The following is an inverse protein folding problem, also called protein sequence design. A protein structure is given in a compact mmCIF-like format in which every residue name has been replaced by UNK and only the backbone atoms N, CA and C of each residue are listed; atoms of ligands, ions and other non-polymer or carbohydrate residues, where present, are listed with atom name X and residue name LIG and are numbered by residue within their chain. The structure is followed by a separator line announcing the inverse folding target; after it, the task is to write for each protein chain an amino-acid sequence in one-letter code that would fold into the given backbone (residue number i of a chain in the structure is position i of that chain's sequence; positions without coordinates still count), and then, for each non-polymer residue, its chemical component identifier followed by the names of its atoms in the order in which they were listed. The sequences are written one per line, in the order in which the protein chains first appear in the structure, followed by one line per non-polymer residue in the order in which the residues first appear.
data_IF_836423544788
#
_entry.id   IF_836423544788
#
_cell.length_a   1.000
_cell.length_b   1.000
_cell.length_c   1.000
_cell.angle_alpha   90.00
_cell.angle_beta   90.00
_cell.angle_gamma   90.00
#
_symmetry.space_group_name_H-M   'P 1'
#
loop_
_entity.id
_entity.type
_entity.pdbx_description
1 polymer ?
#
# COMPACT_ATOMS: atom_id res chain seq x y z
N UNK A 1 -18.12 -20.25 -10.79
CA UNK A 1 -17.81 -18.92 -9.62
C UNK A 1 -16.17 -18.92 -9.71
N UNK A 2 -15.97 -17.25 -10.55
CA UNK A 2 -14.40 -17.36 -10.01
C UNK A 2 -14.34 -16.98 -8.26
N UNK A 3 -13.25 -17.02 -8.14
CA UNK A 3 -12.77 -17.34 -6.72
C UNK A 3 -12.92 -16.47 -5.77
N UNK A 4 -13.58 -16.16 -4.45
CA UNK A 4 -13.41 -14.97 -3.75
C UNK A 4 -12.52 -14.64 -3.12
N UNK A 5 -11.50 -15.54 -3.47
CA UNK A 5 -10.12 -15.24 -2.75
C UNK A 5 -9.17 -15.31 -3.93
N UNK A 6 -8.03 -14.71 -3.41
CA UNK A 6 -6.41 -14.63 -3.85
C UNK A 6 -5.20 -14.81 -3.66
N UNK A 7 -4.34 -15.66 -4.40
CA UNK A 7 -3.05 -14.73 -3.38
C UNK A 7 -1.67 -13.82 -4.62
N UNK A 8 -1.57 -12.84 -3.61
CA UNK A 8 -0.23 -12.15 -3.65
C UNK A 8 0.74 -11.95 -3.26
N UNK A 9 2.32 -11.91 -3.90
CA UNK A 9 3.21 -12.04 -3.34
C UNK A 9 3.91 -10.61 -2.33
N UNK A 10 2.25 -9.93 -1.89
CA UNK A 10 2.43 -8.36 -1.31
C UNK A 10 1.42 -8.50 -1.08
N UNK A 11 1.48 -7.90 0.97
CA UNK A 11 0.43 -7.42 1.85
C UNK A 11 0.01 -6.18 1.41
N UNK A 12 -1.46 -5.82 1.71
CA UNK A 12 -1.79 -5.16 2.16
C UNK A 12 -2.66 -4.78 3.62
N UNK A 13 -2.30 -3.68 4.53
CA UNK A 13 -1.61 -3.72 5.85
C UNK A 13 -3.11 -3.54 6.78
N UNK A 14 -4.29 -3.44 5.92
CA UNK A 14 -5.51 -3.69 6.63
C UNK A 14 -6.16 -4.28 6.74
N UNK A 15 -6.62 -4.83 8.02
CA UNK A 15 -7.12 -6.15 7.69
C UNK A 15 -6.76 -7.87 7.66
N UNK A 16 -5.60 -7.48 8.21
CA UNK A 16 -4.27 -9.02 7.44
C UNK A 16 -4.18 -9.59 8.83
N UNK A 17 -3.80 -10.94 8.73
CA UNK A 17 -3.47 -11.47 9.76
C UNK A 17 -2.37 -11.97 9.22
N UNK A 18 -1.03 -12.30 10.36
CA UNK A 18 0.31 -12.78 9.78
C UNK A 18 0.50 -14.02 10.70
N UNK A 19 0.54 -15.11 10.19
CA UNK A 19 0.76 -16.80 10.68
C UNK A 19 2.64 -16.22 11.51
N UNK A 20 2.29 -17.12 12.52
CA UNK A 20 3.52 -16.84 13.43
C UNK A 20 5.26 -17.32 12.43
N UNK A 21 4.82 -18.20 11.55
CA UNK A 21 6.03 -18.64 10.30
C UNK A 21 6.26 -17.41 9.53
N UNK A 22 5.92 -16.39 9.44
CA UNK A 22 5.90 -15.29 8.43
C UNK A 22 6.17 -14.23 9.35
N UNK A 23 5.50 -14.18 10.78
CA UNK A 23 6.69 -12.83 11.87
C UNK A 23 8.52 -13.09 12.32
N UNK A 24 8.37 -14.63 12.17
CA UNK A 24 9.80 -15.37 12.55
C UNK A 24 10.75 -14.92 11.44
N UNK A 25 10.17 -14.28 10.34
CA UNK A 25 10.95 -13.93 9.19
C UNK A 25 11.20 -12.12 9.68
N UNK A 26 10.53 -11.82 9.76
CA UNK A 26 10.30 -10.25 10.39
C UNK A 26 12.39 -9.89 10.85
N UNK A 27 12.64 -8.92 10.27
CA UNK A 27 13.62 -8.08 10.47
C UNK A 27 13.10 -6.39 10.60
N UNK A 28 13.71 -5.87 11.47
CA UNK A 28 12.98 -4.47 11.41
C UNK A 28 14.30 -3.68 10.48
N UNK A 29 15.48 -4.35 10.38
CA UNK A 29 16.02 -3.72 9.75
C UNK A 29 16.93 -4.92 8.90
N UNK A 30 15.90 -5.43 7.22
CA UNK A 30 16.28 -5.99 6.64
C UNK A 30 17.31 -6.47 6.10
N UNK A 31 17.97 -7.72 6.22
CA UNK A 31 19.19 -7.92 5.59
C UNK A 31 19.40 -7.92 4.08
N UNK A 32 19.98 -7.99 3.28
CA UNK A 32 20.41 -8.00 1.84
C UNK A 32 19.20 -7.51 0.99
N UNK A 33 18.41 -6.62 1.23
CA UNK A 33 18.05 -5.74 0.37
C UNK A 33 18.04 -5.01 -0.99
N UNK A 34 19.17 -4.12 0.10
CA UNK A 34 20.34 -3.65 -1.10
C UNK A 34 20.81 -4.43 -2.05
N UNK A 35 21.14 -5.30 -2.06
CA UNK A 35 21.23 -6.35 -3.41
C UNK A 35 20.01 -6.75 -3.98
N UNK A 36 19.03 -7.19 -3.24
CA UNK A 36 17.86 -7.14 -3.91
C UNK A 36 17.22 -6.12 -4.64
N UNK A 37 17.75 -5.36 -4.46
CA UNK A 37 17.57 -3.79 -4.99
C UNK A 37 18.01 -3.88 -6.59
N UNK A 38 19.04 -3.88 -6.54
CA UNK A 38 19.85 -4.36 -8.05
C UNK A 38 19.53 -4.73 -8.92
N UNK A 39 18.78 -6.54 -8.53
CA UNK A 39 18.01 -6.96 -9.41
C UNK A 39 17.21 -6.64 -10.31
N UNK A 40 16.89 -6.35 -11.36
CA UNK A 40 16.40 -5.34 -12.19
C UNK A 40 14.86 -6.33 -11.68
N UNK A 41 14.15 -7.85 -12.40
CA UNK A 41 13.37 -8.58 -12.13
C UNK A 41 12.70 -7.94 -10.87
N UNK A 42 13.86 -8.68 -9.77
CA UNK A 42 13.24 -8.29 -8.28
C UNK A 42 12.03 -7.13 -7.77
N UNK A 43 13.08 -5.89 -8.78
CA UNK A 43 12.96 -4.24 -8.09
C UNK A 43 11.58 -4.18 -9.54
N UNK A 44 11.29 -4.75 -10.54
CA UNK A 44 10.38 -4.44 -11.30
C UNK A 44 9.29 -5.03 -10.75
N UNK A 45 8.67 -6.22 -10.61
CA UNK A 45 7.59 -7.08 -9.85
C UNK A 45 7.34 -6.75 -8.68
N UNK A 46 8.49 -6.35 -7.78
CA UNK A 46 8.33 -5.49 -6.63
C UNK A 46 8.03 -3.95 -6.66
N UNK A 47 7.68 -3.57 -7.28
CA UNK A 47 7.44 -2.14 -7.97
C UNK A 47 6.10 -2.53 -8.47
N UNK A 48 5.58 -3.12 -8.71
CA UNK A 48 4.37 -3.57 -9.59
C UNK A 48 4.07 -3.18 -11.50
N UNK A 49 5.15 -3.85 -11.43
CA UNK A 49 5.60 -3.25 -12.85
C UNK A 49 5.91 -1.86 -12.99
N UNK A 50 6.84 -1.40 -12.33
CA UNK A 50 7.12 0.08 -11.82
C UNK A 50 5.92 0.76 -11.83
N UNK A 51 4.75 0.63 -11.43
CA UNK A 51 3.27 2.04 -11.04
C UNK A 51 3.51 1.93 -10.04
N UNK A 52 4.34 1.65 -8.38
CA UNK A 52 4.62 1.90 -7.60
C UNK A 52 5.45 1.89 -6.98
N UNK A 53 6.17 2.54 -6.09
CA UNK A 53 7.67 2.58 -5.46
C UNK A 53 8.00 2.21 -4.33
N UNK A 54 7.38 0.77 -4.12
CA UNK A 54 8.12 0.11 -2.63
C UNK A 54 9.49 -0.02 -2.87
N UNK A 55 10.37 -0.28 -3.72
CA UNK A 55 11.82 0.07 -4.03
C UNK A 55 12.76 0.95 -2.74
N UNK A 56 11.94 2.64 -3.28
CA UNK A 56 12.36 3.18 -2.97
C UNK A 56 11.76 3.71 -1.38
N UNK A 57 10.49 3.05 -0.88
CA UNK A 57 9.82 3.36 0.29
C UNK A 57 10.82 1.68 1.28
N UNK A 58 11.26 1.08 1.13
CA UNK A 58 12.37 -0.13 1.46
C UNK A 58 13.82 0.33 1.92
N UNK A 59 14.16 1.27 0.69
CA UNK A 59 15.25 2.14 0.77
C UNK A 59 15.59 3.14 1.80
N UNK A 60 14.48 3.79 2.11
CA UNK A 60 14.26 4.77 3.16
C UNK A 60 14.11 3.98 4.96
N UNK A 61 13.68 2.89 4.89
CA UNK A 61 13.67 2.11 6.09
C UNK A 61 15.31 1.99 6.73
N UNK A 62 16.51 1.66 6.09
CA UNK A 62 17.66 2.17 6.28
C UNK A 62 18.52 3.50 7.13
N UNK A 63 17.90 4.51 6.01
CA UNK A 63 17.59 5.85 6.82
C UNK A 63 17.53 6.44 8.41
N UNK A 64 16.11 5.38 8.31
CA UNK A 64 15.50 5.32 9.66
C UNK A 64 16.00 4.42 10.83
N UNK A 65 16.39 3.30 10.27
CA UNK A 65 17.43 2.15 11.31
C UNK A 65 18.19 2.82 11.74
N UNK A 66 19.62 3.32 11.01
CA UNK A 66 20.42 4.21 11.03
C UNK A 66 20.78 5.59 12.43
N UNK A 67 19.09 5.81 12.41
CA UNK A 67 18.98 7.45 12.77
C UNK A 67 18.66 6.76 14.47
N UNK A 68 20.07 7.79 15.27
CA UNK A 68 19.84 7.56 16.92
C UNK A 68 19.04 8.28 17.70
N UNK A 69 18.30 9.70 16.56
CA UNK A 69 17.33 10.28 17.35
C UNK A 69 15.69 9.93 17.71
N UNK A 70 15.16 9.45 18.61
CA UNK A 70 13.91 9.15 18.64
C UNK A 70 13.13 9.97 17.96
N UNK A 71 13.04 10.91 18.19
CA UNK A 71 12.15 11.67 17.69
C UNK A 71 11.95 11.95 15.81
N UNK A 72 13.03 11.51 15.01
CA UNK A 72 13.05 10.91 13.94
C UNK A 72 12.47 9.69 13.73
N UNK A 73 12.85 8.62 14.34
CA UNK A 73 12.39 7.50 14.20
C UNK A 73 10.51 7.47 14.16
N UNK A 74 10.08 8.39 14.45
CA UNK A 74 8.59 8.53 14.27
C UNK A 74 8.05 8.12 13.01
N UNK A 75 8.62 8.65 12.32
CA UNK A 75 8.34 8.09 10.73
C UNK A 75 8.60 6.73 10.48
N UNK A 76 7.93 5.60 11.54
CA UNK A 76 8.31 4.28 11.87
C UNK A 76 7.28 3.51 10.93
N UNK A 77 7.32 2.72 10.24
CA UNK A 77 6.97 1.77 9.45
C UNK A 77 7.36 0.20 9.93
N UNK A 78 6.23 -0.62 9.21
CA UNK A 78 7.38 -2.05 9.59
C UNK A 78 6.71 -3.05 8.32
N UNK A 79 5.72 -2.65 7.74
CA UNK A 79 4.54 -2.83 6.44
C UNK A 79 5.28 -3.60 5.37
N UNK A 80 6.64 -2.58 5.36
CA UNK A 80 7.68 -2.36 3.85
C UNK A 80 8.66 -3.40 4.11
N UNK A 81 9.21 -3.85 5.03
CA UNK A 81 10.30 -4.42 5.74
C UNK A 81 9.70 -5.80 5.92
N UNK A 82 8.13 -6.15 6.08
CA UNK A 82 7.09 -7.43 6.31
C UNK A 82 7.46 -8.01 5.01
N UNK A 83 6.66 -6.83 3.90
CA UNK A 83 6.14 -7.01 2.37
C UNK A 83 7.76 -7.62 1.64
N UNK A 84 8.84 -7.12 2.02
CA UNK A 84 10.17 -7.14 1.43
C UNK A 84 10.13 -8.93 1.92
N UNK A 85 10.28 -9.28 3.36
CA UNK A 85 10.71 -10.38 3.50
C UNK A 85 9.89 -11.27 2.88
N UNK A 86 8.46 -11.41 3.08
CA UNK A 86 7.53 -12.01 2.42
C UNK A 86 8.07 -12.07 1.06
N UNK A 87 8.16 -11.26 -0.29
CA UNK A 87 8.51 -11.15 -1.20
C UNK A 87 9.98 -11.89 -2.17
N UNK A 88 10.91 -11.94 -1.02
CA UNK A 88 12.32 -12.56 -0.68
C UNK A 88 12.24 -14.31 -0.69
N UNK A 89 11.30 -14.13 0.41
CA UNK A 89 10.89 -15.76 0.54
C UNK A 89 10.29 -16.61 -0.49
N UNK A 90 9.19 -15.89 -1.43
CA UNK A 90 8.39 -16.30 -2.63
C UNK A 90 6.92 -16.56 -1.36
N UNK A 91 7.16 -16.31 -0.53
CA UNK A 91 5.60 -16.35 0.25
C UNK A 91 4.59 -15.28 -0.32
N UNK A 92 3.33 -16.27 0.16
CA UNK A 92 1.95 -15.21 -0.63
C UNK A 92 1.16 -15.06 0.57
N UNK A 93 0.78 -13.39 0.81
CA UNK A 93 -1.00 -13.20 1.30
C UNK A 93 -1.96 -13.58 0.55
N UNK A 94 -2.93 -14.21 1.16
CA UNK A 94 -4.58 -14.63 0.75
C UNK A 94 -5.16 -12.88 1.40
N UNK A 95 -6.09 -12.82 -0.26
CA UNK A 95 -6.63 -11.41 -0.19
C UNK A 95 -8.26 -11.93 -0.32
N UNK A 96 -8.69 -11.28 0.20
CA UNK A 96 -10.33 -10.92 -0.73
C UNK A 96 -10.64 -10.93 -1.88
N UNK A 97 -11.58 -10.86 -2.63
CA UNK A 97 -12.03 -9.90 -3.71
C UNK A 97 -12.66 -8.84 -3.38
N UNK A 98 -13.27 -8.25 -2.38
CA UNK A 98 -13.84 -7.73 -1.45
C UNK A 98 -12.75 -7.69 -0.06
N UNK A 99 -12.80 -5.40 0.30
CA UNK A 99 -12.09 -5.93 1.73
C UNK A 99 -13.22 -6.24 2.61
N UNK A 100 -12.79 -7.12 3.64
CA UNK A 100 -13.81 -7.40 4.54
C UNK A 100 -13.42 -6.34 5.77
N UNK A 101 -12.61 -5.41 6.05
CA UNK A 101 -11.97 -4.40 6.66
C UNK A 101 -12.55 -2.95 6.13
N UNK A 102 -13.04 -2.24 6.81
CA UNK A 102 -12.72 -0.21 7.04
C UNK A 102 -12.16 0.41 7.66
N UNK A 103 -10.50 0.98 7.55
CA UNK A 103 -10.09 1.84 8.00
C UNK A 103 -10.97 3.22 8.15
N UNK A 104 -11.37 3.55 9.75
CA UNK A 104 -12.13 4.77 9.95
C UNK A 104 -11.37 5.55 10.95
N UNK A 105 -9.91 5.78 10.75
CA UNK A 105 -8.86 6.49 11.32
C UNK A 105 -8.00 6.87 10.70
N UNK A 106 -8.74 7.98 10.12
CA UNK A 106 -8.09 8.86 9.35
C UNK A 106 -8.39 10.21 10.33
N UNK A 107 -7.47 10.47 11.22
CA UNK A 107 -7.94 12.01 11.41
C UNK A 107 -6.13 12.24 12.81
N UNK A 108 -6.57 13.27 13.83
CA UNK A 108 -6.04 13.74 14.53
C UNK A 108 -6.55 12.73 15.62
N UNK A 109 -5.19 11.68 16.06
CA UNK A 109 -5.00 10.91 17.02
C UNK A 109 -4.81 9.49 16.76
N UNK A 110 -4.74 8.98 15.27
CA UNK A 110 -4.48 7.47 15.27
C UNK A 110 -3.11 7.89 14.77
N UNK A 111 -1.84 7.32 15.32
CA UNK A 111 -0.32 7.21 15.20
C UNK A 111 0.49 8.42 14.77
N UNK A 112 -0.06 9.28 14.16
CA UNK A 112 0.59 10.50 13.56
C UNK A 112 -0.72 11.62 14.34
N UNK A 113 0.00 13.07 14.57
CA UNK A 113 -0.15 14.23 14.73
C UNK A 113 -0.14 15.00 13.93
N UNK A 114 -0.49 14.99 12.78
CA UNK A 114 -0.17 15.58 11.68
C UNK A 114 -1.67 14.73 10.33
N UNK A 115 -2.28 15.88 9.64
CA UNK A 115 -3.13 15.25 9.13
C UNK A 115 -2.02 15.00 7.48
N UNK A 116 -1.80 13.67 7.27
CA UNK A 116 -1.01 12.84 5.99
C UNK A 116 -2.35 13.28 4.70
N UNK A 117 -2.16 14.02 4.55
CA UNK A 117 -2.60 14.23 2.39
C UNK A 117 -1.86 12.79 1.91
N UNK A 118 -2.36 11.84 2.36
CA UNK A 118 -1.67 10.72 1.22
C UNK A 118 -2.95 11.13 0.27
N UNK A 119 -2.18 10.54 -1.50
CA UNK A 119 -3.70 10.38 -2.20
C UNK A 119 -4.00 9.06 -2.52
N UNK A 120 -3.41 8.09 -1.46
CA UNK A 120 -4.77 7.48 -0.87
C UNK A 120 -4.83 7.84 0.42
N UNK A 121 -6.20 8.45 0.79
CA UNK A 121 -6.86 9.04 1.10
C UNK A 121 -7.24 7.90 2.33
N UNK A 122 -6.48 7.25 3.09
CA UNK A 122 -7.08 6.20 4.20
C UNK A 122 -7.06 5.23 3.21
N UNK A 123 -7.30 4.89 1.88
CA UNK A 123 -8.32 3.81 1.62
C UNK A 123 -7.15 2.67 1.19
N UNK A 124 -8.05 1.60 1.32
CA UNK A 124 -7.44 -0.33 1.25
C UNK A 124 -7.29 -0.18 -0.43
N UNK A 125 -6.76 -0.41 -1.18
CA UNK A 125 -6.33 -0.94 -2.78
C UNK A 125 -7.98 -1.92 -3.42
N UNK A 126 -7.87 -2.38 -2.22
CA UNK A 126 -9.17 -3.24 -2.06
C UNK A 126 -10.43 -3.12 -2.06
N UNK A 127 -11.61 -3.38 -2.64
CA UNK A 127 -13.15 -3.08 -3.26
C UNK A 127 -13.40 -2.91 -1.37
N UNK A 128 -13.83 -2.28 -0.96
CA UNK A 128 -14.86 -2.03 0.52
C UNK A 128 -16.10 -2.87 0.07
N UNK A 129 -16.83 -3.46 0.63
CA UNK A 129 -17.97 -3.87 0.81
C UNK A 129 -18.87 -2.97 1.34
N UNK A 130 -20.24 -3.33 0.95
CA UNK A 130 -21.35 -2.61 1.28
C UNK A 130 -21.44 -2.77 3.60
N UNK A 131 -21.62 -1.84 4.35
CA UNK A 131 -22.40 -1.47 6.02
C UNK A 131 -22.51 -2.14 6.54
N UNK A 132 -23.52 -3.90 5.97
CA UNK A 132 -24.20 -4.20 6.38
C UNK A 132 -23.78 -5.56 7.28
N UNK A 133 -23.93 -5.59 8.66
CA UNK A 133 -23.67 -6.35 9.04
C UNK A 133 -23.95 -8.13 9.43
N UNK A 134 -24.97 -8.31 7.84
CA UNK A 134 -25.17 -9.17 7.80
C UNK A 134 -24.38 -10.64 7.44
N UNK A 135 -23.10 -9.83 7.10
CA UNK A 135 -22.04 -10.84 6.56
C UNK A 135 -21.58 -12.01 7.82
N UNK A 136 -21.71 -11.34 8.75
CA UNK A 136 -21.04 -12.36 10.00
C UNK A 136 -21.88 -13.29 10.65
N UNK A 137 -22.70 -13.67 9.84
CA UNK A 137 -24.25 -14.51 10.43
C UNK A 137 -23.75 -16.04 10.18
N UNK A 138 -22.86 -16.33 9.03
CA UNK A 138 -22.84 -17.76 8.76
C UNK A 138 -21.16 -17.75 8.26
N UNK A 139 -20.96 -19.07 9.26
CA UNK A 139 -19.50 -19.94 9.07
C UNK A 139 -19.72 -20.53 7.49
N UNK A 140 -19.77 -19.58 6.49
CA UNK A 140 -19.13 -20.14 5.17
C UNK A 140 -18.52 -21.26 4.83
N UNK A 141 -17.76 -21.92 5.47
CA UNK A 141 -16.83 -23.34 5.79
C UNK A 141 -17.10 -24.89 5.80
N UNK A 142 -18.56 -25.08 4.71
CA UNK A 142 -18.77 -26.54 4.89
C UNK A 142 -17.77 -27.57 4.51
N UNK A 143 -17.04 -27.01 3.64
CA UNK A 143 -15.45 -27.52 2.67
C UNK A 143 -14.53 -26.44 2.29
N UNK A 144 -13.61 -26.33 2.55
CA UNK A 144 -12.66 -25.75 2.29
C UNK A 144 -11.04 -26.78 1.75
N UNK A 145 -10.74 -26.88 0.59
CA UNK A 145 -10.07 -27.41 -0.34
C UNK A 145 -8.73 -26.34 -1.03
N UNK A 146 -7.64 -26.41 -0.24
CA UNK A 146 -6.76 -25.20 -1.17
C UNK A 146 -6.21 -25.89 -1.85
N UNK A 147 -6.08 -25.30 -3.56
CA UNK A 147 -5.41 -25.55 -4.69
C UNK A 147 -4.31 -26.61 -4.19
N UNK A 148 -4.29 -27.49 -5.61
CA UNK A 148 -2.44 -28.12 -5.04
C UNK A 148 -1.37 -27.25 -5.49
N UNK A 149 -1.61 -26.02 -6.55
CA UNK A 149 -0.69 -25.45 -6.42
C UNK A 149 -0.98 -23.75 -5.82
N UNK A 150 0.17 -23.37 -5.06
CA UNK A 150 -0.31 -21.92 -4.37
C UNK A 150 0.63 -21.39 -5.35
N UNK A 151 0.13 -20.54 -6.11
CA UNK A 151 0.52 -19.20 -7.18
C UNK A 151 0.17 -17.94 -6.86
N UNK A 152 0.83 -17.18 -7.04
CA UNK A 152 0.05 -15.20 -7.13
C UNK A 152 -0.59 -15.36 -8.37
N UNK A 153 -1.98 -15.00 -7.91
CA UNK A 153 -2.70 -14.25 -9.27
C UNK A 153 -2.10 -13.62 -9.98
N UNK A 154 -1.99 -13.66 -11.29
CA UNK A 154 -1.29 -12.88 -12.46
C UNK A 154 -2.53 -11.68 -12.78
N UNK A 155 -3.90 -12.13 -12.26
CA UNK A 155 -5.23 -11.01 -12.84
C UNK A 155 -5.45 -10.49 -12.30
N UNK A 156 -5.43 -10.69 -10.81
CA UNK A 156 -5.02 -10.07 -9.72
C UNK A 156 -3.92 -8.81 -9.58
N UNK A 157 -2.81 -9.39 -9.86
CA UNK A 157 -1.67 -8.51 -10.19
C UNK A 157 -1.61 -7.23 -11.20
N UNK A 158 -2.42 -7.94 -12.37
CA UNK A 158 -2.41 -6.51 -13.17
C UNK A 158 -3.21 -5.54 -13.14
N UNK A 159 -4.51 -5.65 -12.62
CA UNK A 159 -5.31 -5.37 -12.21
C UNK A 159 -4.54 -4.20 -10.99
N UNK A 160 -4.08 -4.69 -10.09
CA UNK A 160 -3.44 -3.73 -9.38
C UNK A 160 -2.34 -2.79 -9.86
N UNK A 161 -1.52 -2.90 -10.66
CA UNK A 161 -0.91 -2.47 -11.91
C UNK A 161 -1.16 -1.15 -12.56
N UNK A 162 -2.48 -1.54 -12.94
CA UNK A 162 -3.10 -0.55 -13.74
C UNK A 162 -4.11 0.43 -12.73
N UNK A 163 -4.36 -0.16 -11.27
CA UNK A 163 -4.93 1.06 -10.96
C UNK A 163 -3.93 2.01 -10.08
N UNK A 164 -2.75 1.33 -10.03
CA UNK A 164 -1.07 2.24 -9.41
C UNK A 164 -0.98 2.91 -10.91
N UNK A 165 -0.50 2.75 -11.93
CA UNK A 165 -0.80 3.46 -12.90
C UNK A 165 -1.50 4.91 -13.15
N UNK A 166 -2.62 4.28 -13.14
CA UNK A 166 -3.97 5.35 -12.99
C UNK A 166 -3.53 6.33 -11.54
N UNK A 167 -3.26 5.67 -10.61
CA UNK A 167 -2.81 6.84 -9.46
C UNK A 167 -1.72 7.49 -9.47
N UNK A 168 -0.69 7.27 -10.55
CA UNK A 168 0.95 7.89 -10.99
C UNK A 168 0.29 8.86 -11.91
N UNK A 169 -0.38 8.19 -12.83
CA UNK A 169 -0.57 9.83 -13.86
C UNK A 169 -1.49 11.04 -13.26
N UNK A 170 -2.48 10.74 -12.35
CA UNK A 170 -3.44 11.95 -12.06
C UNK A 170 -2.99 12.82 -10.88
N UNK A 171 -1.48 11.95 -9.99
CA UNK A 171 -0.63 12.71 -9.33
C UNK A 171 0.52 13.68 -9.78
N UNK A 172 1.10 12.40 -11.50
CA UNK A 172 1.48 13.86 -12.41
C UNK A 172 0.80 14.93 -13.14
N UNK A 173 -0.12 14.52 -13.37
CA UNK A 173 -0.96 15.88 -14.15
C UNK A 173 -1.33 16.81 -13.15
N UNK A 174 -1.60 16.31 -11.29
CA UNK A 174 -2.12 17.44 -10.43
C UNK A 174 -0.26 18.31 -10.14
N UNK A 175 0.59 17.21 -10.33
CA UNK A 175 2.30 18.44 -9.98
C UNK A 175 1.95 19.25 -10.62
N UNK A 176 1.78 18.83 -12.33
CA UNK A 176 2.23 19.82 -13.76
C UNK A 176 1.46 21.19 -13.26
N UNK A 177 -0.07 20.70 -13.21
CA UNK A 177 -0.81 21.74 -12.87
C UNK A 177 -0.60 22.52 -11.48
N UNK A 178 -0.65 22.03 -10.52
CA UNK A 178 0.56 22.87 -9.58
C UNK A 178 1.82 23.97 -9.96
N UNK A 179 2.43 23.44 -10.73
CA UNK A 179 3.57 23.98 -11.25
C UNK A 179 2.98 25.05 -12.05
N UNK A 180 2.34 24.73 -13.02
CA UNK A 180 1.83 26.23 -14.06
C UNK A 180 0.71 27.16 -12.71
N UNK A 181 0.25 27.02 -11.99
CA UNK A 181 -0.73 27.65 -11.03
C UNK A 181 0.60 28.61 -10.50
N UNK A 182 1.78 28.39 -10.09
CA UNK A 182 2.94 28.44 -9.20
C UNK A 182 3.79 29.55 -10.16
N UNK A 183 3.39 29.04 -11.38
CA UNK A 183 3.85 30.21 -12.08
C UNK A 183 3.61 31.48 -12.70
N UNK A 184 1.74 31.50 -12.55
CA UNK A 184 1.41 32.44 -12.42
C UNK A 184 1.05 34.08 -11.55
N UNK A 185 0.95 35.23 -11.70
CA UNK A 185 0.96 36.35 -11.21
C UNK A 185 0.78 35.92 -9.93
N UNK A 186 1.24 36.40 -8.85
CA UNK A 186 1.45 36.06 -7.59
C UNK A 186 -0.49 35.88 -6.55
N UNK A 187 -1.22 37.00 -6.90
CA UNK A 187 -2.40 37.38 -6.67
C UNK A 187 -3.47 35.94 -7.34
N UNK A 188 -3.29 36.05 -8.60
CA UNK A 188 -3.81 34.66 -9.17
C UNK A 188 -3.64 33.50 -8.64
N UNK A 189 -2.28 33.22 -8.91
CA UNK A 189 -1.66 31.78 -8.12
C UNK A 189 -1.91 31.31 -6.74
N UNK A 190 -2.23 32.86 -5.63
CA UNK A 190 -2.47 32.37 -4.42
C UNK A 190 -4.07 32.06 -4.53
N UNK A 191 -5.15 32.62 -5.12
CA UNK A 191 -6.30 32.24 -5.27
C UNK A 191 -6.56 31.27 -6.07
N UNK A 192 -6.00 30.60 -7.05
CA UNK A 192 -6.19 29.26 -7.30
C UNK A 192 -5.99 28.03 -6.56
N UNK A 193 -4.68 28.21 -5.93
CA UNK A 193 -4.36 27.84 -4.61
C UNK A 193 -5.21 27.37 -3.75
N UNK A 194 -5.97 28.44 -3.13
CA UNK A 194 -6.94 28.68 -1.92
C UNK A 194 -8.21 27.79 -2.58
N UNK A 195 -8.72 27.54 -3.04
CA UNK A 195 -9.69 27.39 -3.90
C UNK A 195 -9.23 25.48 -4.10
N UNK A 196 -8.43 24.83 -4.78
CA UNK A 196 -8.12 24.34 -4.35
C UNK A 196 -7.93 23.25 -3.65
N UNK A 197 -7.45 23.69 -2.38
CA UNK A 197 -7.14 23.23 -1.36
C UNK A 197 -8.86 23.52 -0.28
N UNK A 198 -9.56 24.17 -0.72
CA UNK A 198 -11.28 24.19 -0.15
C UNK A 198 -12.13 23.37 -0.62
N UNK A 199 -11.82 22.58 -2.18
CA UNK A 199 -12.58 22.05 -2.66
C UNK A 199 -12.49 20.54 -2.18
N UNK A 200 -13.96 19.84 -2.10
CA UNK A 200 -14.09 18.48 -1.17
C UNK A 200 -13.34 17.73 -2.17
N UNK A 201 -12.44 16.48 -1.77
CA UNK A 201 -11.91 15.72 -2.43
C UNK A 201 -12.94 14.77 -3.03
N UNK A 202 -13.36 14.41 -4.23
CA UNK A 202 -14.33 13.73 -4.84
C UNK A 202 -14.01 12.51 -5.11
#
# INVERSE_FOLDING_TARGET
PEPTTFFLNFGFLWGFGIWKRTWDLYEFNPSGFEEFLTNQENRYRFNFDNNYSYSNMLQKVKTVGEETNWDIRKSFTWDIQLSYQVFKHRGLFLHPCQSLVRNVGVGVGANYQQPVSSPFSGHDPLIHGNETMDDYLYPRLNTFSLPSKLTPNEKAYQCLCQMFSRFRLKSRQRKTLLQKIRNLPKKVGKFLLSTLKGAPTA
#
